data_IF_343306062538
#
_entry.id   IF_343306062538
#
_cell.length_a   1.000
_cell.length_b   1.000
_cell.length_c   1.000
_cell.angle_alpha   90.00
_cell.angle_beta   90.00
_cell.angle_gamma   90.00
#
_symmetry.space_group_name_H-M   'P 1'
#
loop_
_entity.id
_entity.type
_entity.pdbx_description
1 polymer ?
#
# COMPACT_ATOMS: atom_id res chain seq x y z
N UNK A 1 -3.37 13.06 -20.34
CA UNK A 1 -1.85 13.03 -19.94
C UNK A 1 -1.71 14.67 -18.94
N UNK A 2 -2.25 15.19 -18.72
CA UNK A 2 -2.30 16.30 -18.01
C UNK A 2 -2.57 16.37 -16.41
N UNK A 3 -3.07 15.11 -16.08
CA UNK A 3 -3.70 14.72 -14.70
C UNK A 3 -2.15 14.09 -14.09
N UNK A 4 -1.79 13.20 -14.99
CA UNK A 4 -0.22 12.76 -13.65
C UNK A 4 1.04 13.58 -14.14
N UNK A 5 0.86 14.80 -15.15
CA UNK A 5 2.13 15.91 -15.29
C UNK A 5 1.75 16.75 -14.04
N UNK A 6 0.27 16.96 -13.33
CA UNK A 6 0.07 18.06 -12.49
C UNK A 6 0.48 17.21 -10.97
N UNK A 7 -0.35 15.66 -10.98
CA UNK A 7 0.47 14.86 -9.60
C UNK A 7 1.92 14.72 -9.52
N UNK A 8 2.80 14.80 -10.19
CA UNK A 8 3.99 14.62 -10.54
C UNK A 8 4.46 16.39 -10.27
N UNK A 9 3.96 17.15 -10.55
CA UNK A 9 4.38 18.37 -10.25
C UNK A 9 3.77 18.88 -8.42
N UNK A 10 2.92 18.32 -7.95
CA UNK A 10 2.69 18.17 -6.56
C UNK A 10 3.65 17.81 -5.36
N UNK A 11 3.72 16.67 -6.33
CA UNK A 11 4.77 15.22 -5.20
C UNK A 11 6.05 15.33 -5.14
N UNK A 12 6.57 15.75 -6.62
CA UNK A 12 8.25 16.08 -6.54
C UNK A 12 8.38 16.87 -5.34
N UNK A 13 7.28 18.52 -4.90
CA UNK A 13 8.72 19.32 -4.37
C UNK A 13 8.81 18.70 -2.65
N UNK A 14 7.86 17.54 -2.22
CA UNK A 14 8.11 17.03 -0.75
C UNK A 14 9.34 15.67 -0.73
N UNK A 15 9.70 15.14 -1.96
CA UNK A 15 10.49 14.28 -2.32
C UNK A 15 12.09 14.56 -2.24
N UNK A 16 11.90 16.44 -3.15
CA UNK A 16 13.05 17.05 -3.18
C UNK A 16 13.28 17.90 -1.77
N UNK A 17 12.86 17.64 -0.99
CA UNK A 17 12.87 18.68 0.55
C UNK A 17 13.98 17.60 1.46
N UNK A 18 13.99 18.50 2.60
CA UNK A 18 14.58 18.55 3.54
C UNK A 18 14.36 16.60 4.48
N UNK A 19 12.89 16.83 4.68
CA UNK A 19 11.69 15.45 4.66
C UNK A 19 11.98 14.29 3.97
N UNK A 20 13.24 14.22 2.68
CA UNK A 20 13.29 13.50 1.63
C UNK A 20 13.45 11.73 2.37
N UNK A 21 14.82 11.95 3.31
CA UNK A 21 15.54 11.24 3.95
C UNK A 21 14.29 10.15 4.90
N UNK A 22 14.12 11.07 6.20
CA UNK A 22 12.96 10.02 6.97
C UNK A 22 11.43 9.67 6.42
N UNK A 23 11.18 10.69 5.10
CA UNK A 23 9.99 10.16 4.09
C UNK A 23 10.29 9.11 3.50
N UNK A 24 11.69 8.84 2.94
CA UNK A 24 11.65 7.47 2.27
C UNK A 24 11.98 6.14 3.32
N UNK A 25 12.54 6.39 4.37
CA UNK A 25 12.69 5.48 5.08
C UNK A 25 11.48 4.90 5.59
N UNK A 26 10.54 5.73 5.85
CA UNK A 26 8.92 5.23 6.33
C UNK A 26 8.45 4.77 4.89
N UNK A 27 8.56 4.95 3.69
CA UNK A 27 7.78 4.33 2.96
C UNK A 27 8.51 3.16 2.59
N UNK A 28 9.97 2.75 2.91
CA UNK A 28 10.61 1.96 2.49
C UNK A 28 10.08 0.45 3.34
N UNK A 29 10.34 1.32 4.88
CA UNK A 29 9.13 0.43 5.76
C UNK A 29 7.85 -0.07 6.06
N UNK A 30 7.35 0.94 5.11
CA UNK A 30 5.86 0.31 4.76
C UNK A 30 5.80 -0.58 3.40
N UNK A 31 6.90 -0.40 2.88
CA UNK A 31 6.38 -0.98 1.05
C UNK A 31 7.18 -2.68 1.76
N UNK A 32 8.12 -2.88 2.84
CA UNK A 32 8.78 -3.69 3.31
C UNK A 32 7.72 -4.60 4.03
N UNK A 33 6.56 -4.50 5.17
CA UNK A 33 6.19 -4.49 5.82
C UNK A 33 4.49 -5.14 4.84
N UNK A 34 4.71 -4.63 3.97
CA UNK A 34 3.52 -4.52 2.98
C UNK A 34 3.77 -6.07 2.10
N UNK A 35 4.93 -6.49 1.54
CA UNK A 35 6.05 -7.41 0.62
C UNK A 35 6.13 -8.45 1.68
N UNK A 36 6.55 -8.19 3.56
CA UNK A 36 6.43 -9.28 4.14
C UNK A 36 4.45 -9.61 4.29
N UNK A 37 3.99 -8.93 4.41
CA UNK A 37 2.04 -9.43 4.33
C UNK A 37 2.10 -10.10 2.88
N UNK A 38 2.45 -9.82 1.50
CA UNK A 38 2.46 -10.57 0.85
C UNK A 38 3.10 -12.04 0.79
N UNK A 39 3.94 -12.07 1.73
CA UNK A 39 4.67 -13.31 1.69
C UNK A 39 4.20 -14.68 2.70
N UNK A 40 3.46 -13.72 3.61
CA UNK A 40 2.38 -14.04 4.51
C UNK A 40 1.21 -15.07 4.46
N UNK A 41 0.73 -14.26 3.31
CA UNK A 41 -0.70 -14.81 2.01
C UNK A 41 0.23 -16.07 1.35
N UNK A 42 1.24 -16.26 0.97
CA UNK A 42 1.65 -17.40 -0.62
C UNK A 42 1.76 -18.16 0.90
N UNK A 43 2.37 -17.95 2.15
CA UNK A 43 2.81 -19.48 2.94
C UNK A 43 1.42 -19.78 3.64
N UNK A 44 0.29 -18.94 3.77
CA UNK A 44 -1.16 -19.12 4.64
C UNK A 44 -1.84 -20.20 2.60
N UNK A 45 -1.41 -19.83 1.82
CA UNK A 45 -2.13 -20.70 0.93
C UNK A 45 -0.86 -22.20 0.53
N UNK A 46 -0.03 -22.20 0.64
CA UNK A 46 1.00 -23.51 0.75
C UNK A 46 0.37 -24.38 2.20
N UNK A 47 0.02 -23.56 3.23
CA UNK A 47 -0.26 -24.36 4.67
C UNK A 47 -1.71 -24.45 4.09
N UNK A 48 -3.04 -23.87 3.59
CA UNK A 48 -4.17 -24.46 3.01
C UNK A 48 -3.89 -25.94 2.85
N UNK A 49 -3.32 -26.52 1.52
CA UNK A 49 -3.03 -27.18 0.53
C UNK A 49 -2.95 -28.57 1.81
N UNK A 50 -1.44 -28.48 2.43
CA UNK A 50 -0.80 -29.34 3.81
C UNK A 50 -2.13 -29.61 4.73
N UNK A 51 -2.84 -28.82 5.43
CA UNK A 51 -3.89 -29.08 6.26
C UNK A 51 -5.26 -29.93 5.19
N UNK A 52 -5.68 -29.48 4.73
CA UNK A 52 -7.08 -30.17 3.65
C UNK A 52 -6.53 -31.46 3.70
N UNK A 53 -5.14 -31.37 2.95
CA UNK A 53 -4.92 -33.06 3.08
C UNK A 53 -4.42 -33.85 4.60
N UNK A 54 -4.15 -33.47 5.49
CA UNK A 54 -4.33 -33.83 6.79
C UNK A 54 -5.34 -34.35 7.14
N UNK A 55 -6.31 -33.31 7.23
CA UNK A 55 -7.87 -33.39 7.68
C UNK A 55 -8.77 -34.40 6.72
N UNK A 56 -8.20 -34.70 5.15
CA UNK A 56 -8.51 -35.62 4.24
C UNK A 56 -8.18 -37.00 4.72
N UNK A 57 -6.73 -36.80 5.77
CA UNK A 57 -6.19 -38.35 6.04
C UNK A 57 -6.13 -38.71 7.73
N UNK A 58 -7.57 -38.03 7.92
CA UNK A 58 -7.67 -37.78 9.22
C UNK A 58 -6.58 -38.18 10.24
N UNK A 59 -5.42 -37.76 9.95
CA UNK A 59 -4.65 -37.40 10.61
C UNK A 59 -4.69 -36.20 11.50
N UNK A 60 -4.80 -36.78 12.98
CA UNK A 60 -4.78 -36.26 13.91
C UNK A 60 -3.86 -34.72 14.25
N UNK A 61 -2.44 -35.49 14.35
CA UNK A 61 -1.34 -35.27 14.56
C UNK A 61 -0.91 -33.89 13.33
N UNK A 62 -1.29 -34.52 12.36
CA UNK A 62 -0.83 -33.47 11.29
C UNK A 62 -1.98 -32.10 11.57
N UNK A 63 -3.49 -31.85 12.07
CA UNK A 63 -4.15 -31.39 12.03
C UNK A 63 -3.84 -30.38 13.42
N UNK A 64 -3.56 -30.74 14.38
CA UNK A 64 -2.56 -30.50 15.78
C UNK A 64 -2.03 -29.33 15.50
N UNK A 65 -0.83 -30.20 14.52
CA UNK A 65 0.30 -29.18 13.97
C UNK A 65 -0.31 -28.09 13.14
N UNK A 66 -1.16 -28.25 12.22
CA UNK A 66 -1.05 -27.05 11.34
C UNK A 66 -2.31 -26.33 11.47
N UNK A 67 -3.38 -26.72 13.14
CA UNK A 67 -4.11 -25.36 13.73
C UNK A 67 -3.10 -24.64 14.77
N UNK A 68 -2.36 -24.77 14.86
CA UNK A 68 -0.84 -24.22 15.51
C UNK A 68 0.04 -23.32 14.39
N UNK A 69 -0.11 -23.49 13.63
CA UNK A 69 0.78 -23.07 12.57
C UNK A 69 -0.15 -21.96 11.69
N UNK A 70 -1.40 -22.10 11.90
CA UNK A 70 -2.56 -21.02 10.95
C UNK A 70 -2.59 -19.81 12.30
N UNK A 71 -2.20 -20.12 13.87
CA UNK A 71 -2.04 -19.41 14.57
C UNK A 71 -1.06 -18.83 13.87
N UNK A 72 0.29 -18.54 14.16
CA UNK A 72 1.21 -18.40 13.66
C UNK A 72 1.11 -17.37 12.73
N UNK A 73 0.67 -17.82 12.01
CA UNK A 73 0.19 -17.43 10.14
C UNK A 73 -0.51 -16.09 10.51
N UNK A 74 -1.21 -16.55 11.59
CA UNK A 74 -2.74 -15.18 11.76
C UNK A 74 -1.90 -14.25 12.50
N UNK A 75 -1.41 -14.19 13.40
CA UNK A 75 -0.21 -13.29 14.58
C UNK A 75 0.92 -12.72 13.59
N UNK A 76 1.38 -13.13 12.82
CA UNK A 76 2.32 -12.74 11.49
C UNK A 76 1.77 -12.03 10.72
N UNK A 77 0.35 -12.24 10.36
CA UNK A 77 -0.47 -11.36 9.39
C UNK A 77 -0.80 -10.26 9.99
N UNK A 78 -1.65 -10.10 11.00
CA UNK A 78 -2.01 -9.06 12.00
C UNK A 78 -0.56 -8.09 12.23
N UNK A 79 0.59 -8.41 12.95
CA UNK A 79 1.69 -7.29 13.06
C UNK A 79 1.96 -6.97 11.80
N UNK A 80 2.45 -7.39 10.63
CA UNK A 80 2.61 -7.09 9.17
C UNK A 80 1.45 -5.96 9.11
N UNK A 81 0.37 -6.23 9.34
CA UNK A 81 -0.77 -5.13 8.63
C UNK A 81 -0.60 -4.41 9.68
N UNK A 82 -0.65 -3.84 11.24
CA UNK A 82 -0.73 -3.16 12.06
C UNK A 82 0.52 -2.45 11.07
N UNK A 83 2.16 -2.78 11.34
CA UNK A 83 3.26 -2.21 11.28
C UNK A 83 2.81 -1.60 9.79
N UNK A 84 2.48 -1.99 9.03
CA UNK A 84 2.51 -1.34 7.43
C UNK A 84 1.55 -0.45 7.52
N UNK A 85 0.75 -0.31 8.15
CA UNK A 85 -0.56 0.80 8.40
C UNK A 85 0.13 2.08 9.38
N UNK A 86 1.13 1.65 10.52
CA UNK A 86 1.59 2.28 11.28
C UNK A 86 2.74 3.42 10.30
N UNK A 87 3.35 2.72 10.04
CA UNK A 87 4.37 3.69 9.33
C UNK A 87 4.08 4.70 8.03
N UNK A 88 2.71 3.82 7.67
CA UNK A 88 1.89 4.50 6.20
C UNK A 88 1.37 6.06 7.17
N UNK A 89 0.61 5.48 8.28
CA UNK A 89 0.39 7.13 8.82
C UNK A 89 1.12 7.78 9.14
N UNK A 90 1.88 7.60 9.52
CA UNK A 90 3.46 8.52 10.15
C UNK A 90 3.64 9.12 9.07
N UNK A 91 3.96 8.45 7.46
CA UNK A 91 4.12 9.08 6.21
C UNK A 91 3.12 10.19 6.10
N UNK A 92 2.45 9.74 6.04
CA UNK A 92 0.67 10.36 5.54
C UNK A 92 0.78 11.76 6.55
N UNK A 93 1.54 11.53 7.81
CA UNK A 93 1.13 13.15 8.82
C UNK A 93 2.58 13.68 8.61
N UNK A 94 3.75 12.81 8.38
CA UNK A 94 4.92 14.10 7.71
C UNK A 94 4.48 15.06 6.30
N UNK A 95 4.18 14.13 5.25
CA UNK A 95 4.17 15.07 4.24
C UNK A 95 2.34 15.97 4.18
N UNK A 96 1.72 15.50 4.81
CA UNK A 96 0.61 16.64 5.03
C UNK A 96 1.29 17.71 5.64
N UNK A 97 1.91 17.80 6.98
CA UNK A 97 2.77 18.67 7.71
C UNK A 97 3.23 19.77 6.71
N UNK A 98 4.12 18.99 5.64
CA UNK A 98 5.21 19.82 4.90
C UNK A 98 4.49 20.36 3.91
N UNK A 99 3.24 19.25 3.09
CA UNK A 99 2.40 20.34 2.01
C UNK A 99 1.65 21.56 2.52
N UNK A 100 1.21 21.41 3.81
CA UNK A 100 0.31 22.72 4.91
C UNK A 100 1.57 24.07 4.46
N UNK A 101 2.57 23.39 5.55
CA UNK A 101 3.37 24.47 5.84
C UNK A 101 3.98 24.97 4.11
N UNK A 102 4.35 24.49 3.49
CA UNK A 102 4.35 25.07 2.19
C UNK A 102 3.90 25.52 1.32
N UNK A 103 2.52 25.36 1.40
CA UNK A 103 1.54 25.63 0.67
C UNK A 103 1.23 27.48 1.69
N UNK A 104 0.99 27.80 2.86
CA UNK A 104 0.48 28.37 3.49
C UNK A 104 1.84 29.56 3.27
N UNK A 105 3.16 29.06 3.41
CA UNK A 105 4.09 30.11 3.09
C UNK A 105 3.90 30.81 1.47
N UNK A 106 3.53 30.29 0.84
CA UNK A 106 3.51 30.42 -0.93
C UNK A 106 2.28 31.42 -0.73
N UNK A 107 0.96 31.11 -0.27
CA UNK A 107 -0.06 31.97 -0.33
C UNK A 107 -0.03 33.21 1.07
N UNK A 108 0.82 33.23 1.89
CA UNK A 108 1.46 34.91 2.84
C UNK A 108 2.23 35.34 2.34
N UNK A 109 3.34 35.02 1.25
CA UNK A 109 4.40 35.53 0.48
C UNK A 109 4.09 36.26 -0.58
N UNK A 110 2.81 35.42 -1.55
CA UNK A 110 2.34 36.17 -2.75
C UNK A 110 1.15 37.35 -2.90
N UNK A 111 0.84 37.71 -1.56
CA UNK A 111 0.15 39.10 -1.14
C UNK A 111 -1.40 38.88 -2.01
N UNK A 112 -1.31 37.43 -2.53
CA UNK A 112 -2.69 36.82 -2.79
C UNK A 112 -3.86 36.89 -2.34
N UNK A 113 -3.75 36.99 -0.55
CA UNK A 113 -4.80 37.18 0.55
C UNK A 113 -5.27 38.00 0.43
N UNK A 114 -4.82 39.49 -0.08
CA UNK A 114 -4.77 40.36 -0.21
C UNK A 114 -6.04 41.20 -1.60
N UNK A 115 -5.33 40.04 -2.01
CA UNK A 115 -6.41 40.47 -3.62
C UNK A 115 -8.16 39.84 -3.79
N UNK A 116 -8.09 38.87 -2.73
CA UNK A 116 -8.61 37.95 -3.13
C UNK A 116 -9.89 38.11 -2.07
N UNK A 117 -9.05 39.20 -0.82
CA UNK A 117 -10.01 40.33 0.01
C UNK A 117 -11.20 40.98 -1.00
N UNK A 118 -10.27 41.51 -2.06
CA UNK A 118 -11.02 42.65 -3.08
C UNK A 118 -11.68 41.96 -3.80
N UNK A 119 -11.99 40.74 -4.58
CA UNK A 119 -12.96 40.23 -5.49
C UNK A 119 -13.68 39.67 -4.38
N UNK A 120 -14.96 40.11 -4.47
CA UNK A 120 -16.15 39.28 -3.77
C UNK A 120 -16.49 38.08 -4.51
N UNK A 121 -15.35 37.13 -4.40
CA UNK A 121 -15.72 35.60 -4.73
C UNK A 121 -16.18 35.17 -3.62
N UNK A 122 -17.58 34.51 -2.66
CA UNK A 122 -17.79 33.87 -1.78
C UNK A 122 -17.35 32.83 -2.41
N UNK A 123 -15.99 31.86 -1.62
CA UNK A 123 -15.13 31.39 -1.76
C UNK A 123 -15.55 30.48 -0.15
N UNK A 124 -16.46 30.04 0.57
CA UNK A 124 -16.37 29.85 2.00
C UNK A 124 -15.56 28.60 2.78
N UNK A 125 -14.67 29.59 3.70
CA UNK A 125 -13.32 28.53 3.93
C UNK A 125 -12.23 27.92 3.21
N UNK A 126 -11.58 29.26 1.96
CA UNK A 126 -10.81 28.65 1.22
C UNK A 126 -9.37 27.84 2.16
N UNK A 127 -9.30 28.01 2.96
CA UNK A 127 -7.91 27.98 4.36
C UNK A 127 -8.68 26.18 4.67
N UNK A 128 -9.34 25.91 4.87
CA UNK A 128 -10.67 24.73 5.45
C UNK A 128 -10.36 23.84 4.37
N UNK A 129 -10.98 24.34 2.99
CA UNK A 129 -10.98 23.41 1.23
C UNK A 129 -9.43 22.69 1.34
N UNK A 130 -8.45 23.92 1.37
CA UNK A 130 -7.53 23.72 0.75
C UNK A 130 -6.50 22.26 1.39
N UNK A 131 -6.61 22.94 2.88
CA UNK A 131 -6.19 21.68 4.18
C UNK A 131 -6.72 19.99 3.54
N UNK A 132 -8.36 19.86 3.48
CA UNK A 132 -9.10 18.72 3.40
C UNK A 132 -8.68 18.63 1.92
N UNK A 133 -8.35 19.09 0.76
CA UNK A 133 -7.79 18.62 -0.47
C UNK A 133 -6.54 18.10 -1.01
N UNK A 134 -5.65 18.84 0.13
CA UNK A 134 -4.17 18.24 0.71
C UNK A 134 -4.25 16.99 1.23
N UNK A 135 -4.96 16.69 2.23
CA UNK A 135 -5.23 15.56 2.65
C UNK A 135 -5.66 14.28 1.81
N UNK A 136 -6.96 14.56 0.83
CA UNK A 136 -7.31 13.69 -0.20
C UNK A 136 -6.43 13.48 -0.84
N UNK A 137 -5.58 14.41 -1.54
CA UNK A 137 -4.09 14.02 -2.20
C UNK A 137 -3.18 12.88 -1.83
N UNK A 138 -2.53 13.47 -0.74
CA UNK A 138 -1.94 12.60 -0.22
C UNK A 138 -2.12 10.86 0.22
N UNK A 139 -3.32 11.09 1.05
CA UNK A 139 -3.91 9.43 1.49
C UNK A 139 -4.14 9.04 -0.57
N UNK A 140 -5.03 9.48 -0.97
CA UNK A 140 -5.09 8.52 -1.98
C UNK A 140 -3.92 8.54 -2.79
N UNK A 141 -3.06 9.32 -3.14
CA UNK A 141 -1.68 9.14 -3.99
C UNK A 141 -1.38 7.77 -3.22
N UNK A 142 -1.11 8.08 -1.99
CA UNK A 142 -0.27 6.90 -1.05
C UNK A 142 -0.84 4.82 -1.10
N UNK A 143 -2.38 5.32 -0.91
CA UNK A 143 -3.41 4.44 -1.62
C UNK A 143 -3.00 3.98 -2.66
N UNK A 144 -3.06 4.36 -4.02
CA UNK A 144 -2.97 3.75 -4.64
C UNK A 144 -1.66 3.74 -5.59
N UNK A 145 -0.24 4.07 -4.93
CA UNK A 145 0.88 3.89 -5.19
C UNK A 145 0.85 2.45 -4.52
N UNK A 146 0.61 2.11 -3.58
CA UNK A 146 0.79 0.96 -2.48
C UNK A 146 0.33 -0.30 -3.03
N UNK A 147 -1.50 0.36 -3.02
CA UNK A 147 -2.16 -0.64 -3.44
C UNK A 147 -1.71 -1.16 -4.94
N UNK A 148 -0.82 -0.51 -6.20
CA UNK A 148 -0.38 -0.77 -7.41
C UNK A 148 0.77 -2.01 -6.99
N UNK A 149 1.65 -1.54 -6.20
CA UNK A 149 2.45 -2.42 -5.89
C UNK A 149 1.98 -3.57 -5.30
N UNK A 150 1.28 -3.71 -4.14
CA UNK A 150 1.00 -5.13 -3.69
C UNK A 150 0.17 -6.01 -5.06
N UNK A 151 -0.65 -5.15 -5.96
CA UNK A 151 -1.40 -6.12 -7.24
C UNK A 151 -0.49 -6.40 -8.20
N UNK A 152 0.73 -5.76 -8.06
CA UNK A 152 2.19 -6.12 -9.15
C UNK A 152 2.38 -7.17 -8.58
N UNK A 153 2.88 -7.49 -7.09
CA UNK A 153 3.57 -8.40 -6.46
C UNK A 153 2.99 -9.93 -6.63
N UNK A 154 1.34 -9.30 -5.77
CA UNK A 154 0.45 -10.64 -5.72
C UNK A 154 0.28 -11.40 -7.37
N UNK A 155 0.19 -10.41 -8.00
CA UNK A 155 -0.03 -10.98 -9.93
C UNK A 155 1.21 -12.22 -9.99
N UNK A 156 2.39 -11.35 -9.84
CA UNK A 156 3.62 -12.58 -10.27
C UNK A 156 3.86 -13.64 -9.54
N UNK A 157 3.58 -13.12 -7.90
CA UNK A 157 3.65 -13.92 -7.09
C UNK A 157 2.31 -15.59 -8.05
N UNK A 158 1.60 -15.09 -7.91
CA UNK A 158 0.12 -15.76 -8.29
C UNK A 158 0.65 -17.21 -9.90
N UNK A 159 1.16 -15.79 -10.60
CA UNK A 159 1.64 -16.24 -12.04
C UNK A 159 3.01 -17.61 -11.69
N UNK A 160 3.04 -17.30 -10.47
CA UNK A 160 4.66 -18.46 -10.55
C UNK A 160 4.22 -19.34 -9.88
N UNK A 161 2.99 -19.16 -8.91
CA UNK A 161 2.39 -20.75 -8.14
C UNK A 161 1.60 -21.35 -9.32
N UNK A 162 1.18 -20.72 -10.29
CA UNK A 162 0.63 -21.47 -11.64
C UNK A 162 1.51 -22.29 -12.11
N UNK A 163 2.54 -21.78 -12.87
CA UNK A 163 3.87 -22.15 -13.56
C UNK A 163 4.06 -23.21 -12.34
N UNK A 164 4.43 -23.63 -11.20
CA UNK A 164 4.71 -24.75 -10.73
C UNK A 164 3.54 -25.91 -11.04
N UNK A 165 2.42 -25.05 -10.28
CA UNK A 165 1.20 -26.57 -10.62
C UNK A 165 1.15 -26.91 -11.95
N UNK A 166 1.37 -26.22 -12.76
CA UNK A 166 1.47 -26.08 -13.81
C UNK A 166 2.21 -27.64 -14.52
N UNK A 167 3.57 -27.34 -13.74
CA UNK A 167 4.68 -28.33 -14.32
C UNK A 167 4.30 -29.86 -13.37
N UNK A 168 3.29 -29.71 -12.45
CA UNK A 168 2.36 -31.01 -11.99
C UNK A 168 1.61 -31.97 -12.35
N UNK A 169 1.06 -31.44 -13.55
CA UNK A 169 -0.36 -31.58 -14.21
C UNK A 169 0.39 -32.20 -16.23
N UNK A 170 1.18 -33.07 -15.87
CA UNK A 170 1.21 -33.76 -16.80
C UNK A 170 -0.48 -34.18 -18.14
N UNK A 171 -0.95 -33.32 -18.70
CA UNK A 171 -2.21 -33.62 -19.16
C UNK A 171 -1.82 -34.38 -20.22
N UNK A 172 -2.06 -35.91 -20.02
CA UNK A 172 -2.21 -36.73 -21.61
C UNK A 172 -2.85 -36.25 -22.40
N UNK A 173 -2.67 -35.82 -23.42
CA UNK A 173 -3.34 -35.48 -24.99
C UNK A 173 -3.52 -37.09 -25.69
N UNK A 174 -4.31 -37.46 -25.41
CA UNK A 174 -4.89 -38.58 -26.07
C UNK A 174 -4.66 -38.45 -27.87
N UNK A 175 -3.15 -39.20 -28.16
CA UNK A 175 -3.04 -39.78 -29.40
C UNK A 175 -3.66 -40.97 -29.57
N UNK A 176 -4.95 -40.18 -29.93
CA UNK A 176 -6.17 -40.87 -30.20
C UNK A 176 -6.22 -40.98 -31.76
N UNK A 177 -5.58 -41.19 -33.10
CA UNK A 177 -5.80 -40.96 -34.42
C UNK A 177 -4.96 -42.50 -34.47
#
# INVERSE_FOLDING_TARGET
MHTLRNFWRLARPFWASEEKYPALLLLLATVLMTLCLVGVNILTNFWNLHFYNALQALDYHGFLIGSLQFILLQIGTAAFTVGAFHFQQKLTIRWRRWATRNMLDQWLDSQRYQKLKLTETDVDNPDQRIAEDIDLFIVKSLKLSLGLLTSVVSLFSFLHILWQASSLVSVPFNEES
#
